data_IF_461893653913
#
_entry.id   IF_461893653913
#
_cell.length_a   1.000
_cell.length_b   1.000
_cell.length_c   1.000
_cell.angle_alpha   90.00
_cell.angle_beta   90.00
_cell.angle_gamma   90.00
#
_symmetry.space_group_name_H-M   'P 1'
#
loop_
_entity.id
_entity.type
_entity.pdbx_description
1 polymer ?
#
# COMPACT_ATOMS: atom_id res chain seq x y z
N UNK A 1 -2.42 -12.43 -8.52
CA UNK A 1 -1.82 -11.16 -8.79
C UNK A 1 -0.34 -11.07 -8.44
N UNK A 2 0.32 -10.67 -8.71
CA UNK A 2 1.73 -9.85 -8.25
C UNK A 2 3.16 -11.23 -8.88
N UNK A 3 2.28 -12.64 -9.47
CA UNK A 3 3.98 -13.13 -9.69
C UNK A 3 4.51 -12.95 -10.79
N UNK A 4 3.76 -11.95 -11.43
CA UNK A 4 4.98 -11.45 -12.89
C UNK A 4 5.77 -10.95 -12.25
N UNK A 5 5.53 -9.70 -11.47
CA UNK A 5 6.54 -8.95 -11.18
C UNK A 5 7.77 -9.95 -10.17
N UNK A 6 7.13 -10.16 -9.36
CA UNK A 6 8.02 -11.12 -8.72
C UNK A 6 9.64 -12.18 -9.51
N UNK A 7 8.56 -12.59 -10.65
CA UNK A 7 10.08 -13.37 -11.79
C UNK A 7 10.77 -12.33 -12.28
N UNK A 8 10.06 -10.82 -12.82
CA UNK A 8 10.56 -9.87 -13.72
C UNK A 8 11.45 -9.35 -12.87
N UNK A 9 11.49 -9.20 -11.02
CA UNK A 9 12.24 -8.52 -9.75
C UNK A 9 13.53 -9.74 -10.03
N UNK A 10 13.61 -10.79 -9.80
CA UNK A 10 14.23 -12.09 -9.60
C UNK A 10 15.17 -12.12 -11.03
N UNK A 11 14.78 -11.86 -12.42
CA UNK A 11 15.47 -11.57 -13.77
C UNK A 11 16.46 -10.55 -13.72
N UNK A 12 16.32 -9.72 -13.10
CA UNK A 12 16.88 -8.39 -12.94
C UNK A 12 17.97 -8.40 -12.04
N UNK A 13 17.48 -8.50 -10.70
CA UNK A 13 18.90 -9.23 -9.75
C UNK A 13 19.37 -10.26 -9.69
N UNK A 14 19.39 -11.13 -11.39
CA UNK A 14 20.33 -11.86 -11.12
C UNK A 14 21.38 -11.64 -12.38
N UNK A 15 20.89 -10.44 -13.24
CA UNK A 15 21.57 -10.12 -14.26
C UNK A 15 22.48 -8.76 -13.61
N UNK A 16 22.46 -8.52 -12.31
CA UNK A 16 22.51 -7.12 -12.25
C UNK A 16 23.30 -7.31 -10.94
N UNK A 17 24.53 -7.81 -10.94
CA UNK A 17 25.57 -8.25 -9.74
C UNK A 17 26.09 -7.61 -8.75
N UNK A 18 25.78 -6.28 -9.44
CA UNK A 18 26.02 -4.70 -8.18
C UNK A 18 24.79 -4.23 -7.12
N UNK A 19 23.74 -4.67 -7.52
CA UNK A 19 22.53 -4.30 -6.60
C UNK A 19 22.65 -4.83 -5.31
N UNK A 20 22.50 -3.57 -4.50
CA UNK A 20 22.56 -4.54 -2.98
C UNK A 20 21.38 -4.01 -2.63
N UNK A 21 20.63 -3.18 -2.74
CA UNK A 21 19.42 -2.67 -2.49
C UNK A 21 17.99 -2.32 -3.33
N UNK A 22 16.45 -2.54 -2.49
CA UNK A 22 15.62 -2.47 -3.05
C UNK A 22 14.82 -1.42 -2.74
N UNK A 23 14.08 -0.98 -3.56
CA UNK A 23 12.68 -0.04 -3.27
C UNK A 23 11.66 -0.73 -4.05
N UNK A 24 10.39 -0.37 -3.63
CA UNK A 24 9.26 -0.68 -4.54
C UNK A 24 8.44 0.21 -3.98
N UNK A 25 7.52 1.26 -5.13
CA UNK A 25 7.07 2.43 -5.31
C UNK A 25 6.24 1.90 -6.37
N UNK A 26 4.79 2.15 -5.82
CA UNK A 26 3.54 1.93 -6.39
C UNK A 26 2.87 2.87 -6.44
N UNK A 27 1.60 2.68 -7.54
CA UNK A 27 0.40 3.42 -7.99
C UNK A 27 -0.93 2.45 -7.71
N UNK A 28 -2.20 3.37 -7.33
CA UNK A 28 -3.26 2.88 -7.33
C UNK A 28 -3.25 0.72 -7.28
N UNK A 29 -3.75 -0.02 -7.87
CA UNK A 29 -3.49 -1.43 -8.22
C UNK A 29 -1.95 -2.01 -7.92
N UNK A 30 -0.85 -0.97 -8.32
CA UNK A 30 -0.19 -1.56 -8.38
C UNK A 30 0.48 -1.77 -6.80
N UNK A 31 0.21 -1.06 -5.79
CA UNK A 31 0.28 -1.43 -4.64
C UNK A 31 -0.15 -2.54 -3.81
N UNK A 32 -1.18 -3.17 -4.40
CA UNK A 32 -1.63 -4.69 -4.15
C UNK A 32 -0.39 -5.58 -5.24
N UNK A 33 -0.25 -5.62 -6.03
CA UNK A 33 0.72 -6.50 -6.79
C UNK A 33 1.76 -6.34 -6.65
N UNK A 34 2.53 -4.82 -5.89
CA UNK A 34 3.97 -4.60 -4.80
C UNK A 34 3.60 -5.36 -3.79
N UNK A 35 2.71 -5.36 -2.79
CA UNK A 35 2.56 -6.83 -1.73
C UNK A 35 2.89 -7.78 -1.64
N UNK A 36 1.70 -8.34 -2.81
CA UNK A 36 2.23 -9.43 -3.18
C UNK A 36 3.49 -9.83 -3.60
N UNK A 37 4.48 -9.33 -4.29
CA UNK A 37 5.44 -9.40 -5.17
C UNK A 37 6.59 -9.40 -3.78
N UNK A 38 6.96 -8.74 -3.14
CA UNK A 38 7.31 -8.82 -1.81
C UNK A 38 6.94 -10.40 -1.14
N UNK A 39 6.52 -10.47 -0.71
CA UNK A 39 5.63 -11.86 -0.02
C UNK A 39 6.78 -12.98 -0.93
N UNK A 40 6.72 -12.69 -1.82
CA UNK A 40 6.99 -14.06 -3.12
C UNK A 40 8.74 -13.85 -3.12
N UNK A 41 9.15 -12.49 -2.90
CA UNK A 41 10.31 -12.41 -2.78
C UNK A 41 11.09 -12.45 -1.18
N UNK A 42 10.50 -12.29 -0.32
CA UNK A 42 10.72 -12.55 0.90
C UNK A 42 11.90 -13.83 1.53
N UNK A 43 12.96 -13.64 1.53
CA UNK A 43 13.83 -14.61 2.01
C UNK A 43 13.92 -14.35 3.63
N UNK A 44 14.03 -15.09 4.63
CA UNK A 44 13.81 -14.80 6.41
C UNK A 44 15.43 -15.24 6.43
N UNK A 45 16.06 -14.34 7.27
CA UNK A 45 17.17 -14.21 8.33
C UNK A 45 17.29 -15.33 9.05
N UNK A 46 17.89 -16.64 8.49
CA UNK A 46 17.95 -17.87 9.24
C UNK A 46 18.70 -17.52 10.49
N UNK A 47 19.91 -16.39 10.77
CA UNK A 47 20.77 -16.66 11.54
C UNK A 47 20.24 -16.77 13.21
N UNK A 48 18.99 -17.01 13.24
CA UNK A 48 18.13 -17.82 14.82
C UNK A 48 18.48 -18.97 14.88
N UNK A 49 19.03 -19.80 13.58
CA UNK A 49 19.14 -20.85 14.08
C UNK A 49 20.38 -21.71 14.51
N UNK A 50 21.19 -21.25 13.76
CA UNK A 50 22.69 -21.44 13.98
C UNK A 50 23.57 -20.70 14.69
N UNK A 51 23.72 -19.61 15.48
CA UNK A 51 24.51 -19.08 15.91
C UNK A 51 24.29 -18.64 17.50
N UNK A 52 24.77 -19.98 18.50
CA UNK A 52 25.06 -20.06 19.72
C UNK A 52 26.68 -19.43 19.69
N UNK A 53 26.75 -18.01 19.59
CA UNK A 53 28.01 -17.30 19.64
C UNK A 53 28.73 -16.83 18.78
N UNK A 54 28.50 -15.11 19.41
CA UNK A 54 29.12 -14.03 18.87
C UNK A 54 28.72 -13.16 17.88
N UNK A 55 28.03 -12.11 17.57
CA UNK A 55 29.14 -11.11 18.35
C UNK A 55 27.89 -9.71 18.44
N UNK A 56 28.40 -9.10 19.84
CA UNK A 56 27.61 -7.73 19.91
C UNK A 56 28.24 -6.39 19.01
N UNK A 57 27.73 -6.06 17.78
CA UNK A 57 28.22 -5.00 17.36
C UNK A 57 26.56 -5.06 17.02
N UNK A 58 25.91 -3.37 17.30
CA UNK A 58 24.81 -3.15 16.69
C UNK A 58 24.43 -2.87 15.07
N UNK A 59 24.14 -3.83 14.34
CA UNK A 59 23.71 -3.85 13.29
C UNK A 59 22.85 -3.84 13.20
N UNK A 60 21.61 -2.85 12.83
CA UNK A 60 20.15 -3.07 12.79
C UNK A 60 19.66 -5.04 12.20
N UNK A 61 19.10 -5.20 12.95
CA UNK A 61 18.64 -6.98 12.73
C UNK A 61 17.46 -6.92 11.50
N UNK A 62 18.49 -6.54 10.12
CA UNK A 62 17.56 -7.14 9.07
C UNK A 62 16.49 -8.02 9.35
N UNK A 63 15.44 -7.85 9.39
CA UNK A 63 14.39 -9.24 9.54
C UNK A 63 14.50 -10.45 8.53
N UNK A 64 14.58 -9.63 7.16
CA UNK A 64 15.24 -10.66 5.88
C UNK A 64 15.53 -9.33 4.89
N UNK A 65 15.81 -10.09 3.87
CA UNK A 65 15.92 -10.13 2.54
C UNK A 65 14.25 -9.77 1.37
N UNK A 66 14.74 -9.27 0.53
CA UNK A 66 13.92 -9.35 -0.73
C UNK A 66 14.25 -9.95 -1.96
N UNK A 67 14.47 -11.09 -2.19
CA UNK A 67 15.36 -11.30 -3.61
C UNK A 67 16.84 -11.37 -3.20
N UNK A 68 17.29 -11.53 -2.14
CA UNK A 68 18.37 -10.97 -1.49
C UNK A 68 19.00 -9.87 -1.70
N UNK A 69 18.19 -8.91 -1.58
CA UNK A 69 18.63 -7.69 -1.74
C UNK A 69 18.05 -6.97 -0.37
N UNK A 70 18.69 -5.97 0.03
CA UNK A 70 18.24 -4.84 0.94
C UNK A 70 17.19 -4.51 1.11
N UNK A 71 16.02 -4.15 1.62
CA UNK A 71 14.58 -3.50 1.60
C UNK A 71 14.78 -2.48 1.80
N UNK A 72 14.83 -1.46 1.00
CA UNK A 72 14.96 0.05 2.23
C UNK A 72 13.49 0.76 2.08
N UNK A 73 12.58 1.03 1.06
CA UNK A 73 11.39 1.61 0.77
C UNK A 73 10.29 0.97 0.18
N UNK A 74 9.39 0.93 0.62
CA UNK A 74 8.15 0.55 0.74
C UNK A 74 7.28 1.84 0.26
N UNK A 75 6.48 2.28 -0.78
CA UNK A 75 5.85 3.36 -0.91
C UNK A 75 4.66 2.88 -2.22
N UNK A 76 3.61 3.41 -1.28
CA UNK A 76 2.52 3.48 -1.97
C UNK A 76 1.81 5.13 -2.49
N UNK A 77 1.08 4.99 -3.40
CA UNK A 77 0.33 6.72 -3.60
C UNK A 77 -1.22 5.65 -4.45
N UNK A 78 -2.16 6.25 -3.55
CA UNK A 78 -3.55 6.28 -3.65
C UNK A 78 -3.85 4.77 -3.96
N UNK A 79 -3.12 3.93 -2.99
CA UNK A 79 -3.75 2.31 -3.15
C UNK A 79 -4.68 1.64 -2.49
N UNK A 80 -5.23 0.91 -2.86
CA UNK A 80 -6.45 0.63 -2.41
C UNK A 80 -6.26 -0.62 -1.40
N UNK A 81 -5.33 -0.33 -0.22
CA UNK A 81 -4.90 -1.40 0.69
C UNK A 81 -5.98 -2.18 1.62
N UNK A 82 -7.05 -1.81 1.67
CA UNK A 82 -8.11 -2.59 1.99
C UNK A 82 -9.26 -3.36 0.89
N UNK A 83 -8.85 -3.10 -0.09
CA UNK A 83 -9.88 -3.54 -1.10
C UNK A 83 -10.31 -2.21 -1.29
N UNK A 84 -12.49 -2.51 -2.03
CA UNK A 84 -13.02 -1.87 -2.26
C UNK A 84 -14.54 -2.03 -2.14
N UNK A 85 -14.33 -2.72 -1.17
CA UNK A 85 -15.76 -3.34 -0.58
C UNK A 85 -16.97 -2.17 0.54
N UNK A 86 -15.83 -1.83 1.02
CA UNK A 86 -16.62 -0.35 2.31
C UNK A 86 -16.85 0.83 1.52
N UNK A 87 -16.34 1.17 0.50
CA UNK A 87 -17.15 2.51 -0.77
C UNK A 87 -18.46 1.54 -1.36
N UNK A 88 -18.92 2.34 -1.72
CA UNK A 88 -20.41 2.21 -2.50
C UNK A 88 -19.93 2.09 -3.76
N UNK A 89 -18.82 2.29 -4.37
CA UNK A 89 -18.51 2.69 -5.82
C UNK A 89 -17.80 1.75 -6.07
N UNK A 90 -18.34 1.07 -7.34
CA UNK A 90 -17.66 0.13 -8.10
C UNK A 90 -16.30 0.43 -8.63
N UNK A 91 -15.47 -0.37 -8.31
CA UNK A 91 -13.74 0.43 -8.82
C UNK A 91 -13.86 0.42 -10.23
N UNK A 92 -14.67 -0.51 -10.90
CA UNK A 92 -14.37 -1.25 -11.94
C UNK A 92 -14.91 -0.31 -13.22
N UNK A 93 -14.98 1.22 -12.90
CA UNK A 93 -15.91 1.81 -13.62
C UNK A 93 -15.10 3.36 -13.88
N UNK A 94 -13.98 2.89 -12.61
CA UNK A 94 -13.27 4.65 -12.65
C UNK A 94 -14.12 5.47 -12.79
N UNK A 95 -15.16 6.27 -11.91
CA UNK A 95 -15.87 7.33 -11.83
C UNK A 95 -16.39 7.51 -13.37
N UNK A 96 -16.71 6.89 -14.02
CA UNK A 96 -17.92 7.52 -15.15
C UNK A 96 -19.14 6.61 -15.33
N UNK A 97 -19.47 7.90 -14.93
CA UNK A 97 -21.53 7.51 -14.17
C UNK A 97 -21.95 6.96 -15.47
N UNK A 98 -21.47 6.95 -16.55
CA UNK A 98 -22.50 6.79 -18.30
C UNK A 98 -22.95 5.06 -18.21
N UNK A 99 -21.94 4.36 -17.30
CA UNK A 99 -21.10 2.72 -17.46
C UNK A 99 -22.12 2.18 -16.47
N UNK A 100 -22.41 2.73 -15.24
CA UNK A 100 -23.17 2.24 -14.00
C UNK A 100 -24.63 2.26 -14.68
N UNK A 101 -25.21 2.72 -15.39
CA UNK A 101 -26.76 2.31 -16.12
C UNK A 101 -26.60 1.42 -16.73
N UNK A 102 -25.69 0.86 -17.14
CA UNK A 102 -25.73 -0.61 -17.65
C UNK A 102 -24.93 -2.11 -17.18
N UNK A 103 -24.08 -1.51 -16.24
CA UNK A 103 -23.33 -2.58 -15.35
C UNK A 103 -24.13 -3.95 -14.42
N UNK A 104 -25.63 -3.77 -14.28
CA UNK A 104 -26.23 -4.25 -13.33
C UNK A 104 -26.30 -5.45 -14.13
N UNK A 105 -26.60 -5.80 -15.24
CA UNK A 105 -26.28 -6.85 -16.25
C UNK A 105 -25.62 -7.68 -16.67
N UNK A 106 -24.34 -6.62 -16.89
CA UNK A 106 -23.21 -7.44 -17.22
C UNK A 106 -22.10 -7.42 -16.51
N UNK A 107 -22.27 -7.16 -14.56
CA UNK A 107 -21.24 -7.48 -14.12
C UNK A 107 -20.30 -8.73 -13.61
N UNK A 108 -21.14 -10.05 -13.91
CA UNK A 108 -20.11 -11.41 -14.21
C UNK A 108 -19.27 -11.40 -14.95
N UNK A 109 -19.68 -10.39 -16.40
CA UNK A 109 -18.61 -10.48 -17.18
C UNK A 109 -17.56 -9.96 -17.02
N UNK A 110 -17.57 -8.83 -16.71
CA UNK A 110 -16.31 -7.61 -16.21
C UNK A 110 -15.59 -8.04 -15.37
N UNK A 111 -16.70 -8.70 -14.15
CA UNK A 111 -14.86 -8.75 -13.08
C UNK A 111 -14.17 -9.97 -13.42
N UNK A 112 -13.30 -9.42 -14.17
CA UNK A 112 -11.77 -10.15 -14.21
C UNK A 112 -10.55 -10.42 -13.21
N UNK A 113 -10.36 -11.04 -13.30
CA UNK A 113 -9.25 -12.03 -12.17
C UNK A 113 -8.86 -10.73 -10.72
N UNK A 114 -8.45 -9.53 -11.17
CA UNK A 114 -8.37 -8.39 -10.60
C UNK A 114 -8.78 -8.12 -9.63
N UNK A 115 -10.63 -7.86 -10.95
CA UNK A 115 -11.54 -7.22 -9.74
C UNK A 115 -12.48 -8.71 -8.71
N UNK A 116 -12.07 -9.68 -9.09
CA UNK A 116 -12.37 -10.66 -7.92
C UNK A 116 -11.60 -10.47 -6.18
N UNK A 117 -10.29 -10.26 -6.59
CA UNK A 117 -9.09 -10.15 -5.36
C UNK A 117 -9.50 -9.02 -4.98
N UNK A 118 -9.59 -7.70 -5.01
CA UNK A 118 -9.63 -6.16 -5.04
C UNK A 118 -11.63 -6.52 -4.16
N UNK A 119 -12.60 -7.06 -4.57
CA UNK A 119 -13.97 -7.02 -3.94
C UNK A 119 -13.80 -8.50 -2.74
N UNK A 120 -12.46 -9.26 -2.34
CA UNK A 120 -12.45 -10.08 -1.71
C UNK A 120 -13.34 -11.22 -1.94
N UNK A 121 -14.08 -11.30 -3.22
CA UNK A 121 -14.95 -12.56 -4.15
C UNK A 121 -13.78 -14.05 -4.66
N UNK A 122 -12.32 -13.49 -4.43
CA UNK A 122 -11.72 -14.76 -4.72
C UNK A 122 -12.10 -16.03 -3.60
N UNK A 123 -12.65 -16.93 -4.17
CA UNK A 123 -12.66 -18.14 -3.66
C UNK A 123 -11.82 -19.63 -4.39
N UNK A 124 -11.07 -18.89 -4.26
CA UNK A 124 -9.92 -20.33 -5.25
C UNK A 124 -9.63 -21.47 -4.06
N UNK A 125 -10.10 -22.57 -4.15
CA UNK A 125 -10.13 -23.44 -4.02
C UNK A 125 -10.45 -24.03 -2.72
N UNK A 126 -11.22 -23.02 -1.69
CA UNK A 126 -11.74 -23.12 -0.45
C UNK A 126 -10.86 -22.10 0.08
N UNK A 127 -9.79 -21.40 -0.25
CA UNK A 127 -8.77 -20.66 0.98
C UNK A 127 -9.66 -18.87 0.72
N UNK A 128 -9.13 -18.46 1.75
CA UNK A 128 -9.38 -17.08 2.36
C UNK A 128 -9.13 -16.37 1.26
N UNK A 129 -9.94 -14.69 1.18
CA UNK A 129 -9.52 -14.16 -0.35
C UNK A 129 -8.23 -13.64 0.14
N UNK A 130 -7.76 -12.89 -1.35
CA UNK A 130 -5.94 -13.20 -1.41
C UNK A 130 -5.86 -11.38 -0.39
N UNK A 131 -6.43 -10.44 -0.51
CA UNK A 131 -6.00 -9.44 0.25
C UNK A 131 -6.14 -9.85 2.01
N UNK A 132 -7.11 -10.23 2.69
CA UNK A 132 -7.01 -11.15 3.90
C UNK A 132 -5.84 -11.62 4.13
N UNK A 133 -5.03 -12.86 3.08
CA UNK A 133 -4.03 -13.60 3.52
C UNK A 133 -3.11 -12.47 3.23
N UNK A 134 -3.02 -11.34 2.35
CA UNK A 134 -1.84 -10.57 2.36
C UNK A 134 -1.52 -9.36 3.81
N UNK A 135 -2.14 -9.92 4.85
CA UNK A 135 -2.13 -8.83 5.97
C UNK A 135 -1.43 -9.81 7.07
N UNK A 136 -1.13 -10.80 6.65
CA UNK A 136 -0.45 -11.86 8.06
C UNK A 136 0.29 -12.70 7.14
N UNK A 137 0.83 -13.65 8.05
CA UNK A 137 2.06 -14.41 7.38
C UNK A 137 1.51 -15.87 7.24
N UNK A 138 1.24 -16.25 6.69
CA UNK A 138 0.44 -17.58 6.09
C UNK A 138 0.91 -18.83 5.38
N UNK A 139 1.11 -19.87 5.83
CA UNK A 139 1.86 -21.09 4.89
C UNK A 139 3.39 -20.50 4.63
N UNK A 140 3.48 -20.29 3.31
CA UNK A 140 4.88 -20.68 2.88
C UNK A 140 5.14 -19.15 2.20
N UNK A 141 3.99 -18.28 2.98
CA UNK A 141 3.94 -17.00 2.35
C UNK A 141 3.81 -15.58 3.17
N UNK A 142 5.41 -15.22 3.42
CA UNK A 142 5.32 -14.11 4.68
C UNK A 142 4.98 -12.74 4.59
N UNK A 143 4.06 -12.56 4.25
CA UNK A 143 3.33 -11.19 3.58
C UNK A 143 3.56 -10.13 4.76
N UNK A 144 3.74 -9.88 6.29
CA UNK A 144 3.41 -9.40 6.79
C UNK A 144 4.86 -9.09 7.15
N UNK A 145 6.24 -10.37 7.15
CA UNK A 145 7.42 -10.47 7.71
C UNK A 145 7.72 -9.67 6.71
N UNK A 146 7.89 -9.98 5.03
CA UNK A 146 7.96 -9.02 4.13
C UNK A 146 7.59 -7.44 4.36
N UNK A 147 7.23 -7.07 4.78
CA UNK A 147 6.38 -5.42 4.66
C UNK A 147 6.92 -4.85 6.13
N UNK A 148 7.85 -5.94 6.91
CA UNK A 148 8.13 -5.43 8.03
C UNK A 148 9.87 -5.24 7.42
N UNK A 149 10.68 -6.37 6.99
CA UNK A 149 11.48 -5.40 6.82
C UNK A 149 12.24 -4.70 5.86
N UNK A 150 11.10 -4.02 5.18
CA UNK A 150 11.63 -2.61 4.86
C UNK A 150 11.83 -1.23 5.39
N UNK A 151 12.57 -0.67 5.08
CA UNK A 151 13.44 0.00 6.66
C UNK A 151 12.40 1.45 6.47
N UNK A 152 11.43 1.57 5.76
CA UNK A 152 10.61 2.44 5.66
C UNK A 152 9.18 2.19 4.46
N UNK A 153 8.50 2.40 5.10
CA UNK A 153 6.76 2.01 4.52
C UNK A 153 6.04 3.11 4.36
N UNK A 154 5.34 3.95 3.62
CA UNK A 154 4.72 5.18 3.42
C UNK A 154 3.60 5.06 2.62
N UNK A 155 2.23 5.35 3.23
CA UNK A 155 0.98 5.54 2.57
C UNK A 155 0.92 6.85 2.20
N UNK A 156 1.26 7.64 0.81
CA UNK A 156 0.70 8.79 0.30
C UNK A 156 -0.93 8.08 0.11
N UNK A 157 -2.20 9.66 0.84
CA UNK A 157 -3.32 9.10 0.18
C UNK A 157 -4.09 10.30 -0.29
N UNK A 158 -4.99 10.44 -1.05
CA UNK A 158 -5.44 11.54 -1.09
C UNK A 158 -6.63 11.63 -0.50
N UNK A 159 -7.12 12.35 0.08
CA UNK A 159 -8.31 13.47 1.59
C UNK A 159 -8.95 13.62 0.77
N UNK A 160 -8.84 14.47 -0.64
CA UNK A 160 -9.99 14.81 -1.66
C UNK A 160 -9.83 14.53 -2.85
N UNK A 161 -11.42 14.03 -3.45
CA UNK A 161 -11.62 14.10 -4.83
C UNK A 161 -10.74 12.90 -5.88
N UNK A 162 -9.93 12.22 -5.06
CA UNK A 162 -9.72 10.16 -5.19
C UNK A 162 -11.27 9.77 -5.92
N UNK A 163 -11.95 9.76 -6.75
CA UNK A 163 -13.31 8.73 -7.19
C UNK A 163 -12.66 7.16 -7.23
N UNK A 164 -11.60 7.21 -7.40
CA UNK A 164 -11.22 5.74 -7.57
C UNK A 164 -10.66 4.67 -6.45
N UNK A 165 -10.14 5.72 -5.59
CA UNK A 165 -9.41 5.18 -4.68
C UNK A 165 -10.08 5.79 -2.90
N UNK A 166 -10.31 5.20 -2.08
CA UNK A 166 -10.70 6.23 -0.90
C UNK A 166 -9.62 6.50 0.06
N UNK A 167 -9.67 7.61 0.40
CA UNK A 167 -9.10 8.29 1.73
C UNK A 167 -8.71 7.02 2.53
N UNK A 168 -9.31 6.56 3.11
CA UNK A 168 -9.55 5.59 4.35
C UNK A 168 -8.88 4.40 4.13
N UNK A 169 -9.04 3.77 2.75
CA UNK A 169 -8.32 2.23 2.20
C UNK A 169 -6.47 2.66 1.57
N UNK A 170 -6.66 3.85 1.10
CA UNK A 170 -5.44 4.64 0.72
C UNK A 170 -3.93 4.27 2.20
N UNK A 171 -4.70 5.36 2.89
CA UNK A 171 -4.18 5.49 3.93
C UNK A 171 -4.06 4.31 5.64
N UNK A 172 -4.84 3.31 5.25
CA UNK A 172 -4.96 2.22 6.10
C UNK A 172 -5.34 2.57 7.58
N UNK A 173 -6.17 3.22 7.50
CA UNK A 173 -7.07 3.85 8.81
C UNK A 173 -8.66 3.14 8.57
N UNK A 174 -9.05 3.28 10.15
CA UNK A 174 -10.61 3.78 10.00
C UNK A 174 -11.49 5.18 9.80
N UNK A 175 -12.27 5.04 9.71
CA UNK A 175 -13.19 6.36 9.20
C UNK A 175 -12.69 7.20 10.57
N UNK A 176 -12.60 6.90 11.55
CA UNK A 176 -12.54 7.92 13.13
C UNK A 176 -11.35 8.25 13.32
N UNK A 177 -10.46 7.82 12.72
CA UNK A 177 -9.17 8.16 12.66
C UNK A 177 -8.67 8.97 11.76
N UNK A 178 -9.27 8.68 10.68
CA UNK A 178 -8.73 10.06 9.52
C UNK A 178 -8.85 11.54 10.43
N UNK A 179 -7.77 12.37 9.76
CA UNK A 179 -7.47 13.67 10.59
C UNK A 179 -8.78 14.75 9.94
N UNK A 180 -9.25 15.26 11.28
CA UNK A 180 -10.63 16.32 10.96
C UNK A 180 -9.89 17.54 9.66
N UNK A 181 -10.95 17.98 8.95
CA UNK A 181 -10.23 18.76 8.03
C UNK A 181 -9.62 20.14 8.38
N UNK A 182 -10.28 20.67 9.98
CA UNK A 182 -9.47 22.25 10.54
C UNK A 182 -8.13 21.65 11.02
N UNK A 183 -7.53 20.29 10.74
CA UNK A 183 -6.25 20.29 11.71
C UNK A 183 -5.14 19.88 10.12
N UNK A 184 -6.00 19.72 9.07
CA UNK A 184 -5.13 19.99 7.77
C UNK A 184 -4.24 21.11 7.60
N UNK A 185 -2.94 20.99 7.89
CA UNK A 185 -2.03 21.95 7.55
C UNK A 185 -1.35 21.94 6.72
N UNK A 186 -1.33 23.22 5.82
CA UNK A 186 -0.26 23.21 4.75
C UNK A 186 1.28 23.16 4.77
N UNK A 187 2.15 22.12 3.85
CA UNK A 187 3.31 22.47 4.29
C UNK A 187 3.70 23.59 3.67
N UNK A 188 5.01 24.36 3.67
CA UNK A 188 5.11 26.00 3.15
C UNK A 188 5.61 25.48 1.82
N UNK A 189 6.61 24.10 1.92
CA UNK A 189 7.91 23.39 0.59
C UNK A 189 6.76 22.77 -0.08
N UNK A 190 5.58 21.70 0.34
CA UNK A 190 5.12 21.05 -0.62
C UNK A 190 3.40 21.17 0.12
N UNK A 191 2.87 22.46 -0.76
CA UNK A 191 1.61 23.16 -0.79
C UNK A 191 0.38 22.23 -0.64
N UNK A 192 0.56 20.88 -1.43
CA UNK A 192 -0.49 20.00 -1.31
C UNK A 192 -0.36 18.76 0.02
N UNK A 193 0.66 18.72 0.83
CA UNK A 193 0.86 17.81 1.59
C UNK A 193 -0.11 18.52 2.66
N UNK A 194 -0.77 17.82 3.27
CA UNK A 194 -1.81 18.70 4.19
C UNK A 194 -1.92 17.75 5.78
N UNK A 195 -1.47 16.79 5.35
CA UNK A 195 -0.79 15.90 7.03
C UNK A 195 0.15 14.80 6.88
N UNK A 196 0.96 14.91 7.65
CA UNK A 196 2.29 13.57 7.78
C UNK A 196 1.87 13.01 9.16
N UNK A 197 1.40 11.78 9.42
CA UNK A 197 1.78 11.08 10.53
C UNK A 197 2.66 10.10 10.40
N UNK A 198 3.94 10.56 11.43
CA UNK A 198 5.00 9.70 11.36
C UNK A 198 4.68 8.10 11.83
N UNK A 199 6.12 7.14 11.64
CA UNK A 199 5.43 5.76 12.42
C UNK A 199 5.25 6.28 13.81
N UNK A 200 3.80 5.95 14.71
CA UNK A 200 4.00 5.62 16.08
C UNK A 200 3.95 4.83 16.49
N UNK A 201 5.09 4.19 17.25
CA UNK A 201 5.05 2.49 17.83
C UNK A 201 3.80 3.13 19.23
N UNK A 202 2.83 2.75 18.93
CA UNK A 202 1.74 2.73 20.10
C UNK A 202 1.03 1.47 20.08
N UNK A 203 1.64 0.83 21.19
CA UNK A 203 1.19 -0.97 21.97
C UNK A 203 0.29 -0.61 22.20
N UNK A 204 -0.83 0.21 22.61
CA UNK A 204 -1.65 0.38 23.67
C UNK A 204 -2.54 0.77 22.55
N UNK A 205 -3.51 0.07 22.28
CA UNK A 205 -5.27 -0.07 21.54
C UNK A 205 -5.85 -1.54 22.33
N UNK A 206 -6.39 -1.20 23.35
CA UNK A 206 -7.31 -2.09 24.12
C UNK A 206 -8.83 -1.72 22.95
N UNK A 207 -9.11 -2.80 22.46
CA UNK A 207 -10.38 -2.41 21.81
C UNK A 207 -11.28 -3.93 21.95
N UNK A 208 -12.58 -3.19 22.16
CA UNK A 208 -13.94 -3.54 22.45
C UNK A 208 -14.06 -4.57 20.99
N UNK A 209 -14.68 -5.69 21.27
CA UNK A 209 -14.76 -6.88 20.74
C UNK A 209 -16.31 -6.54 19.85
N UNK A 210 -16.22 -6.30 19.32
CA UNK A 210 -17.70 -6.16 18.38
C UNK A 210 -17.77 -7.63 17.51
N UNK A 211 -18.84 -9.00 17.83
CA UNK A 211 -19.24 -10.34 17.50
C UNK A 211 -19.21 -10.13 15.74
N UNK A 212 -19.08 -9.70 15.01
CA UNK A 212 -19.49 -8.87 13.86
C UNK A 212 -18.04 -9.16 12.87
N UNK A 213 -17.85 -10.20 11.96
CA UNK A 213 -16.78 -10.69 11.37
C UNK A 213 -16.91 -9.19 10.37
N UNK A 214 -15.85 -8.24 10.47
CA UNK A 214 -15.72 -7.55 8.77
C UNK A 214 -14.09 -7.30 8.68
N UNK A 215 -14.20 -7.87 7.24
CA UNK A 215 -12.93 -7.94 6.28
C UNK A 215 -12.14 -7.00 6.86
N UNK A 216 -12.66 -5.70 6.34
CA UNK A 216 -11.88 -4.47 6.25
C UNK A 216 -11.05 -4.24 7.61
N UNK A 217 -11.56 -4.66 8.88
CA UNK A 217 -11.04 -4.21 10.30
C UNK A 217 -10.32 -4.91 10.09
N UNK A 218 -10.16 -6.40 10.09
CA UNK A 218 -9.48 -7.21 9.83
C UNK A 218 -7.83 -6.67 8.76
N UNK A 219 -8.00 -6.34 7.88
CA UNK A 219 -7.28 -5.85 7.32
C UNK A 219 -6.48 -4.81 7.69
N UNK A 220 -7.40 -3.83 8.50
CA UNK A 220 -6.48 -2.33 8.95
C UNK A 220 -5.07 -3.18 10.08
N UNK A 221 -5.92 -4.13 11.35
CA UNK A 221 -5.50 -4.86 12.27
C UNK A 221 -4.24 -5.41 11.78
N UNK A 222 -4.34 -6.08 10.86
CA UNK A 222 -3.10 -7.13 10.15
C UNK A 222 -2.06 -5.99 9.37
N UNK A 223 -1.96 -5.05 8.95
CA UNK A 223 -1.25 -3.93 8.57
C UNK A 223 -1.07 -2.82 9.38
N UNK A 224 -1.98 -2.71 10.30
CA UNK A 224 -1.22 -1.99 11.14
C UNK A 224 -0.17 -2.37 12.40
N UNK A 225 0.15 -3.50 12.30
CA UNK A 225 1.36 -4.62 13.20
C UNK A 225 2.47 -4.22 12.69
N UNK A 226 2.75 -3.66 11.82
CA UNK A 226 4.09 -2.46 11.12
C UNK A 226 3.81 -1.16 11.09
N UNK A 227 4.56 -0.34 11.82
CA UNK A 227 4.07 0.96 11.51
C UNK A 227 4.39 1.45 10.39
N UNK A 228 3.53 2.29 9.90
CA UNK A 228 3.40 3.42 8.60
C UNK A 228 3.53 5.03 8.95
N UNK A 229 4.36 5.22 8.21
CA UNK A 229 4.48 7.09 7.33
C UNK A 229 3.23 7.00 6.67
N UNK A 230 2.05 7.65 6.79
CA UNK A 230 1.28 8.21 6.26
C UNK A 230 1.27 9.71 5.90
N UNK A 231 0.89 9.95 4.26
CA UNK A 231 1.61 11.44 3.83
C UNK A 231 -0.31 11.56 3.37
N UNK A 232 -1.22 12.73 3.63
CA UNK A 232 -2.65 12.87 3.73
C UNK A 232 -2.02 13.89 2.12
N UNK A 233 -2.52 14.19 1.15
CA UNK A 233 -2.54 14.78 0.00
C UNK A 233 -4.54 15.71 -0.44
N UNK A 234 -3.97 16.57 -1.13
CA UNK A 234 -4.91 17.57 -0.95
C UNK A 234 -4.63 18.24 -2.06
N UNK A 235 -5.50 17.94 -3.39
CA UNK A 235 -5.54 18.88 -4.59
C UNK A 235 -6.69 20.05 -4.75
N UNK A 236 -7.78 20.35 -3.13
CA UNK A 236 -8.64 21.21 -3.24
C UNK A 236 -8.94 22.03 -4.29
N UNK A 237 -7.54 22.89 -3.95
CA UNK A 237 -7.52 24.67 -4.70
C UNK A 237 -6.61 24.15 -6.09
N UNK A 238 -6.34 22.90 -6.45
CA UNK A 238 -5.50 22.61 -7.59
C UNK A 238 -6.80 22.94 -8.81
N UNK A 239 -6.70 23.45 -10.20
CA UNK A 239 -7.69 22.70 -11.39
C UNK A 239 -7.72 21.57 -11.37
N UNK A 240 -6.63 20.60 -11.47
CA UNK A 240 -6.22 19.54 -11.70
C UNK A 240 -7.02 18.43 -10.40
N UNK A 241 -7.65 18.43 -9.76
CA UNK A 241 -8.71 18.17 -8.72
C UNK A 241 -9.39 17.17 -9.18
N UNK A 242 -10.19 16.67 -10.06
CA UNK A 242 -11.25 16.03 -10.93
C UNK A 242 -10.00 14.85 -11.23
N UNK A 243 -8.80 14.78 -11.15
CA UNK A 243 -7.60 13.91 -11.79
C UNK A 243 -6.86 13.63 -10.85
N UNK A 244 -6.80 13.87 -9.53
CA UNK A 244 -6.48 13.47 -8.32
C UNK A 244 -5.60 12.47 -8.37
N UNK A 245 -6.04 11.38 -8.26
CA UNK A 245 -6.12 9.87 -8.64
C UNK A 245 -4.90 9.97 -9.22
N UNK A 246 -4.62 10.57 -10.45
CA UNK A 246 -3.40 10.29 -10.98
C UNK A 246 -2.51 11.44 -11.27
N UNK A 247 -2.80 12.74 -10.38
CA UNK A 247 -2.09 13.70 -10.35
C UNK A 247 -1.03 13.66 -9.16
N UNK A 248 -1.10 12.91 -8.03
CA UNK A 248 -0.52 12.35 -7.11
C UNK A 248 0.96 11.80 -7.66
N UNK A 249 1.17 11.05 -8.88
CA UNK A 249 1.81 10.31 -9.15
C UNK A 249 2.86 11.41 -10.39
N UNK A 250 2.35 12.24 -10.73
CA UNK A 250 2.28 13.00 -11.94
C UNK A 250 2.22 12.15 -13.90
N UNK A 251 0.91 11.35 -13.61
CA UNK A 251 0.80 10.65 -14.48
C UNK A 251 1.75 10.91 -15.90
N UNK A 252 0.97 12.29 -16.50
CA UNK A 252 1.85 13.13 -17.52
C UNK A 252 1.57 14.45 -17.04
N UNK A 253 3.48 15.25 -17.21
CA UNK A 253 3.28 16.11 -16.43
C UNK A 253 2.49 17.14 -17.17
N UNK A 254 2.22 17.51 -18.43
CA UNK A 254 1.16 18.37 -18.51
C UNK A 254 0.34 18.64 -18.53
N UNK A 255 -0.39 17.58 -17.85
CA UNK A 255 -1.97 17.40 -17.22
C UNK A 255 -1.67 16.85 -15.60
N UNK A 256 -0.60 17.10 -14.47
CA UNK A 256 -0.27 16.19 -13.96
C UNK A 256 0.38 17.15 -13.08
N UNK A 257 1.33 18.08 -13.47
CA UNK A 257 2.27 18.95 -13.03
C UNK A 257 1.70 19.37 -11.17
N UNK A 258 0.45 19.41 -11.14
CA UNK A 258 0.17 20.00 -9.35
C UNK A 258 0.79 19.05 -8.22
N UNK A 259 0.97 17.66 -9.18
CA UNK A 259 1.49 17.13 -7.88
C UNK A 259 3.27 16.62 -7.45
N UNK A 260 3.75 17.59 -8.56
CA UNK A 260 5.09 17.46 -8.35
C UNK A 260 5.91 17.76 -6.91
N UNK A 261 4.82 19.16 -6.15
CA UNK A 261 5.58 18.75 -5.22
C UNK A 261 5.50 17.20 -4.01
N UNK A 262 4.60 16.88 -4.15
CA UNK A 262 4.38 15.32 -3.76
C UNK A 262 5.52 14.15 -4.08
N UNK A 263 5.86 14.31 -5.51
CA UNK A 263 7.11 13.78 -5.78
C UNK A 263 8.49 14.32 -5.22
N UNK A 264 8.23 15.29 -5.15
CA UNK A 264 9.57 16.62 -4.24
C UNK A 264 9.41 15.83 -2.84
N UNK A 265 8.66 15.65 -2.40
CA UNK A 265 8.37 15.27 -0.54
C UNK A 265 8.89 13.93 -0.56
N UNK A 266 8.43 13.19 -1.23
CA UNK A 266 8.73 11.49 -1.67
C UNK A 266 9.85 11.27 -1.74
N UNK A 267 10.53 12.05 -2.76
CA UNK A 267 12.01 11.68 -2.93
C UNK A 267 12.93 12.61 -1.72
N UNK A 268 12.83 13.86 -1.12
CA UNK A 268 13.53 14.25 -0.26
C UNK A 268 13.59 13.22 1.07
N UNK A 269 12.43 12.57 1.32
CA UNK A 269 12.57 11.92 2.10
C UNK A 269 12.82 9.99 1.54
N UNK A 270 13.13 9.69 0.71
CA UNK A 270 13.96 8.64 0.20
C UNK A 270 14.90 7.86 0.53
N UNK A 271 14.93 6.85 1.58
CA UNK A 271 15.85 6.72 1.62
C UNK A 271 17.14 5.50 1.04
N UNK A 272 18.24 6.02 0.49
CA UNK A 272 19.11 5.25 -0.37
C UNK A 272 19.99 4.24 0.27
#
# INVERSE_FOLDING_TARGET
MGERLANEVLSVVQQRTGVKKISFVAHSLGGLVARYAIGRLYEPNNRNMSSAGKSRDGVENLEGLIAGLEPMNFITFASPHLGSSGNKQLPFLCGLPFLERRASETAHLIVGRTGKHLFLTDNDDGRRPLLLRMVDDSGDLQFRSALRSFKRRVAYANANFDHMVGWRTSSIRRQHELPKHRLLVRDEKYPHIVYVEKEVTNNNETEARTNVYDPEEEMIRGLTQVPWERVDVSFQKSSQRLVAHNTIQVKSYWLNSDGADVINHMMDNFIV
#
